data_IF_427534684023
#
_entry.id   IF_427534684023
#
_cell.length_a   1.000
_cell.length_b   1.000
_cell.length_c   1.000
_cell.angle_alpha   90.00
_cell.angle_beta   90.00
_cell.angle_gamma   90.00
#
_symmetry.space_group_name_H-M   'P 1'
#
loop_
_entity.id
_entity.type
_entity.pdbx_description
1 polymer ?
2 branched ?
3 water ?
#
# COMPACT_ATOMS: atom_id res chain seq x y z
N UNK A 27 -1.95 -36.08 -20.57
CA UNK A 27 -2.49 -36.19 -21.91
C UNK A 27 -3.50 -35.06 -22.15
N UNK A 28 -3.62 -34.64 -23.41
CA UNK A 28 -4.55 -33.57 -23.73
C UNK A 28 -5.97 -33.94 -23.33
N UNK A 29 -6.78 -32.92 -23.06
CA UNK A 29 -8.20 -33.05 -22.73
C UNK A 29 -8.46 -33.75 -21.41
N UNK A 30 -7.48 -33.77 -20.51
CA UNK A 30 -7.65 -34.40 -19.21
C UNK A 30 -7.63 -33.34 -18.11
N UNK A 31 -8.05 -33.76 -16.91
CA UNK A 31 -8.07 -32.83 -15.77
C UNK A 31 -6.68 -32.31 -15.42
N UNK A 32 -6.68 -31.23 -14.63
CA UNK A 32 -5.48 -30.42 -14.39
C UNK A 32 -4.78 -30.85 -13.11
N UNK A 33 -3.50 -31.21 -13.23
CA UNK A 33 -2.67 -31.53 -12.07
C UNK A 33 -2.29 -30.27 -11.29
N UNK A 34 -1.81 -30.50 -10.06
CA UNK A 34 -1.53 -29.44 -9.10
C UNK A 34 -0.53 -28.41 -9.64
N UNK A 35 0.42 -28.82 -10.48
CA UNK A 35 1.36 -27.87 -11.05
C UNK A 35 0.67 -26.76 -11.85
N UNK A 36 -0.54 -27.02 -12.34
CA UNK A 36 -1.30 -26.00 -13.07
C UNK A 36 -1.97 -25.03 -12.11
N UNK A 37 -2.75 -25.55 -11.16
CA UNK A 37 -3.63 -24.67 -10.39
C UNK A 37 -3.00 -24.14 -9.09
N UNK A 38 -2.02 -24.83 -8.51
CA UNK A 38 -1.38 -24.27 -7.31
C UNK A 38 -0.77 -22.89 -7.53
N UNK A 39 -0.09 -22.59 -8.64
CA UNK A 39 0.38 -21.21 -8.84
C UNK A 39 -0.76 -20.18 -8.89
N UNK A 40 -1.96 -20.58 -9.34
CA UNK A 40 -3.09 -19.65 -9.31
C UNK A 40 -3.60 -19.42 -7.88
N UNK A 41 -3.70 -20.50 -7.09
CA UNK A 41 -4.01 -20.36 -5.67
C UNK A 41 -3.07 -19.37 -5.00
N UNK A 42 -1.76 -19.52 -5.26
CA UNK A 42 -0.77 -18.65 -4.62
C UNK A 42 -1.02 -17.18 -4.94
N UNK A 43 -1.31 -16.89 -6.20
CA UNK A 43 -1.59 -15.51 -6.58
C UNK A 43 -2.87 -15.03 -5.91
N UNK A 44 -3.92 -15.87 -5.93
CA UNK A 44 -5.18 -15.48 -5.31
C UNK A 44 -5.00 -15.17 -3.83
N UNK A 45 -4.22 -16.00 -3.12
CA UNK A 45 -3.99 -15.77 -1.70
C UNK A 45 -3.24 -14.46 -1.47
N UNK A 46 -2.29 -14.12 -2.36
CA UNK A 46 -1.53 -12.89 -2.19
C UNK A 46 -2.36 -11.66 -2.55
N UNK A 47 -3.16 -11.75 -3.62
CA UNK A 47 -4.05 -10.64 -3.97
C UNK A 47 -5.03 -10.33 -2.84
N UNK A 48 -5.42 -11.36 -2.07
CA UNK A 48 -6.29 -11.19 -0.90
C UNK A 48 -5.72 -10.18 0.10
N UNK A 49 -4.39 -10.01 0.14
CA UNK A 49 -3.78 -9.11 1.12
C UNK A 49 -3.68 -7.67 0.61
N UNK A 50 -3.91 -7.42 -0.68
CA UNK A 50 -3.78 -6.05 -1.17
C UNK A 50 -4.75 -5.08 -0.51
N UNK A 51 -6.04 -5.41 -0.28
CA UNK A 51 -6.89 -4.49 0.50
C UNK A 51 -6.34 -4.18 1.88
N UNK A 52 -5.74 -5.20 2.52
CA UNK A 52 -5.14 -5.01 3.84
C UNK A 52 -4.00 -4.00 3.77
N UNK A 53 -3.14 -4.12 2.75
CA UNK A 53 -2.04 -3.19 2.59
C UNK A 53 -2.50 -1.77 2.28
N UNK A 54 -3.58 -1.64 1.50
CA UNK A 54 -4.13 -0.33 1.21
C UNK A 54 -4.68 0.34 2.47
N UNK A 55 -5.39 -0.42 3.30
CA UNK A 55 -5.91 0.16 4.55
C UNK A 55 -4.77 0.54 5.47
N UNK A 56 -3.78 -0.34 5.62
CA UNK A 56 -2.58 -0.02 6.41
C UNK A 56 -1.96 1.30 5.96
N UNK A 57 -1.81 1.48 4.66
CA UNK A 57 -1.07 2.64 4.14
C UNK A 57 -1.88 3.92 4.32
N UNK A 58 -3.20 3.86 4.08
CA UNK A 58 -4.05 5.01 4.30
C UNK A 58 -4.08 5.42 5.77
N UNK A 59 -4.16 4.46 6.68
CA UNK A 59 -4.12 4.80 8.10
C UNK A 59 -2.74 5.30 8.52
N UNK A 60 -1.66 4.72 7.95
CA UNK A 60 -0.31 5.18 8.27
C UNK A 60 -0.08 6.60 7.78
N UNK A 61 -0.59 6.93 6.59
CA UNK A 61 -0.48 8.31 6.11
C UNK A 61 -1.16 9.29 7.06
N UNK A 62 -2.41 9.00 7.43
CA UNK A 62 -3.14 9.85 8.37
C UNK A 62 -2.40 9.97 9.70
N UNK A 63 -1.88 8.86 10.21
CA UNK A 63 -1.14 8.86 11.47
C UNK A 63 0.07 9.77 11.40
N UNK A 64 0.82 9.68 10.30
CA UNK A 64 2.05 10.47 10.16
C UNK A 64 1.75 11.94 10.03
N UNK A 65 0.67 12.29 9.30
CA UNK A 65 0.19 13.66 9.27
C UNK A 65 -0.13 14.13 10.68
N UNK A 66 -0.85 13.31 11.45
CA UNK A 66 -1.21 13.69 12.82
C UNK A 66 0.04 13.91 13.69
N UNK A 67 1.09 13.09 13.50
CA UNK A 67 2.32 13.28 14.27
C UNK A 67 3.01 14.58 13.90
N UNK A 68 3.01 14.93 12.61
CA UNK A 68 3.55 16.21 12.17
C UNK A 68 2.76 17.36 12.79
N UNK A 69 1.44 17.22 12.83
CA UNK A 69 0.60 18.27 13.39
C UNK A 69 0.82 18.41 14.89
N UNK A 70 1.03 17.30 15.60
CA UNK A 70 1.33 17.38 17.04
C UNK A 70 2.61 18.18 17.27
N UNK A 71 3.66 17.90 16.49
CA UNK A 71 4.91 18.63 16.63
C UNK A 71 4.72 20.12 16.31
N UNK A 72 3.93 20.43 15.27
CA UNK A 72 3.61 21.83 14.97
C UNK A 72 2.90 22.50 16.14
N UNK A 73 1.98 21.78 16.80
CA UNK A 73 1.20 22.35 17.90
C UNK A 73 2.07 22.55 19.14
N UNK A 74 2.91 21.57 19.48
CA UNK A 74 3.82 21.73 20.62
C UNK A 74 4.72 22.94 20.42
N UNK A 75 5.31 23.08 19.23
CA UNK A 75 6.17 24.23 18.95
C UNK A 75 5.38 25.54 19.04
N UNK A 76 4.15 25.55 18.54
CA UNK A 76 3.32 26.74 18.61
C UNK A 76 3.01 27.12 20.06
N UNK A 77 2.70 26.12 20.89
CA UNK A 77 2.39 26.39 22.29
C UNK A 77 3.61 26.95 23.00
N UNK A 78 4.78 26.34 22.75
CA UNK A 78 6.02 26.83 23.33
C UNK A 78 6.25 28.30 22.97
N UNK A 79 6.00 28.65 21.71
CA UNK A 79 6.20 30.04 21.28
C UNK A 79 5.29 31.00 22.04
N UNK A 80 4.01 30.67 22.21
CA UNK A 80 3.12 31.53 22.96
C UNK A 80 3.57 31.67 24.41
N UNK A 81 3.96 30.56 25.05
CA UNK A 81 4.38 30.59 26.45
C UNK A 81 5.61 31.46 26.61
N UNK A 82 6.55 31.36 25.67
CA UNK A 82 7.83 32.04 25.75
C UNK A 82 7.91 33.25 24.83
N UNK A 83 6.77 33.88 24.53
CA UNK A 83 6.72 34.80 23.40
C UNK A 83 7.64 36.01 23.60
N UNK A 84 8.04 36.60 22.50
CA UNK A 84 8.87 37.79 22.52
C UNK A 84 10.34 37.54 22.77
N UNK A 85 10.80 36.30 22.62
CA UNK A 85 12.19 35.93 22.85
C UNK A 85 12.77 35.29 21.59
N UNK A 86 14.10 35.18 21.57
CA UNK A 86 14.76 34.47 20.48
C UNK A 86 14.37 32.99 20.45
N UNK A 87 14.15 32.38 21.62
CA UNK A 87 13.67 31.00 21.65
C UNK A 87 12.27 30.88 21.04
N UNK A 88 11.41 31.86 21.30
CA UNK A 88 10.07 31.79 20.72
C UNK A 88 10.12 31.88 19.20
N UNK A 89 11.00 32.73 18.66
CA UNK A 89 11.09 32.87 17.21
C UNK A 89 11.66 31.62 16.57
N UNK A 90 12.61 30.95 17.25
CA UNK A 90 13.04 29.64 16.78
C UNK A 90 11.85 28.69 16.71
N UNK A 91 11.01 28.68 17.76
CA UNK A 91 9.87 27.77 17.79
C UNK A 91 8.83 28.10 16.73
N UNK A 92 8.69 29.39 16.39
CA UNK A 92 7.81 29.76 15.29
C UNK A 92 8.29 29.14 13.98
N UNK A 93 9.61 29.16 13.75
CA UNK A 93 10.18 28.50 12.56
C UNK A 93 9.91 27.01 12.58
N UNK A 94 10.09 26.38 13.75
CA UNK A 94 9.85 24.94 13.89
C UNK A 94 8.38 24.62 13.69
N UNK A 95 7.50 25.44 14.26
CA UNK A 95 6.06 25.23 14.10
C UNK A 95 5.64 25.34 12.64
N UNK A 96 6.15 26.37 11.95
CA UNK A 96 5.87 26.54 10.53
C UNK A 96 6.30 25.32 9.73
N UNK A 97 7.51 24.83 10.01
CA UNK A 97 8.01 23.65 9.32
C UNK A 97 7.08 22.45 9.46
N UNK A 98 6.70 22.12 10.71
CA UNK A 98 5.91 20.91 10.91
C UNK A 98 4.47 21.08 10.43
N UNK A 99 3.90 22.28 10.55
CA UNK A 99 2.58 22.53 9.99
C UNK A 99 2.59 22.37 8.47
N UNK A 100 3.67 22.83 7.82
CA UNK A 100 3.81 22.62 6.37
C UNK A 100 3.99 21.15 6.03
N UNK A 101 4.72 20.38 6.85
CA UNK A 101 4.78 18.93 6.62
C UNK A 101 3.39 18.31 6.69
N UNK A 102 2.63 18.64 7.73
CA UNK A 102 1.26 18.13 7.87
C UNK A 102 0.39 18.53 6.68
N UNK A 103 0.42 19.81 6.30
CA UNK A 103 -0.30 20.27 5.13
C UNK A 103 0.06 19.44 3.90
N UNK A 104 1.37 19.24 3.66
CA UNK A 104 1.78 18.58 2.43
C UNK A 104 1.40 17.10 2.44
N UNK A 105 1.39 16.47 3.61
CA UNK A 105 0.97 15.08 3.67
C UNK A 105 -0.49 14.89 3.35
N UNK A 106 -1.35 15.79 3.84
CA UNK A 106 -2.77 15.75 3.50
C UNK A 106 -2.99 15.98 2.01
N UNK A 107 -2.29 16.96 1.42
CA UNK A 107 -2.39 17.18 -0.03
C UNK A 107 -1.94 15.94 -0.82
N UNK A 108 -0.84 15.29 -0.41
CA UNK A 108 -0.40 14.08 -1.11
C UNK A 108 -1.39 12.92 -0.91
N UNK A 109 -2.00 12.82 0.28
CA UNK A 109 -3.03 11.81 0.48
C UNK A 109 -4.19 12.03 -0.49
N UNK A 110 -4.60 13.29 -0.68
CA UNK A 110 -5.68 13.62 -1.61
C UNK A 110 -5.26 13.36 -3.05
N UNK A 111 -4.11 13.88 -3.45
CA UNK A 111 -3.75 13.94 -4.88
C UNK A 111 -3.17 12.63 -5.40
N UNK A 112 -2.52 11.84 -4.54
CA UNK A 112 -1.74 10.70 -5.04
C UNK A 112 -2.05 9.40 -4.32
N UNK A 113 -1.97 9.39 -2.98
CA UNK A 113 -2.07 8.13 -2.24
C UNK A 113 -3.45 7.50 -2.39
N UNK A 114 -4.51 8.30 -2.31
CA UNK A 114 -5.87 7.77 -2.38
C UNK A 114 -6.08 7.00 -3.68
N UNK A 115 -5.70 7.59 -4.81
CA UNK A 115 -5.87 6.91 -6.08
C UNK A 115 -4.98 5.67 -6.18
N UNK A 116 -3.72 5.76 -5.72
CA UNK A 116 -2.84 4.60 -5.79
C UNK A 116 -3.41 3.41 -5.03
N UNK A 117 -3.95 3.67 -3.82
CA UNK A 117 -4.39 2.58 -2.96
C UNK A 117 -5.75 2.04 -3.38
N UNK A 118 -6.67 2.92 -3.81
CA UNK A 118 -7.94 2.43 -4.35
C UNK A 118 -7.71 1.61 -5.61
N UNK A 119 -6.80 2.07 -6.48
CA UNK A 119 -6.56 1.37 -7.75
C UNK A 119 -5.92 0.00 -7.50
N UNK A 120 -4.94 -0.08 -6.60
CA UNK A 120 -4.35 -1.37 -6.23
C UNK A 120 -5.42 -2.30 -5.65
N UNK A 121 -6.22 -1.80 -4.71
CA UNK A 121 -7.29 -2.62 -4.11
C UNK A 121 -8.23 -3.16 -5.17
N UNK A 122 -8.68 -2.31 -6.09
CA UNK A 122 -9.70 -2.71 -7.06
C UNK A 122 -9.14 -3.68 -8.09
N UNK A 123 -7.95 -3.37 -8.65
CA UNK A 123 -7.37 -4.25 -9.67
C UNK A 123 -7.00 -5.60 -9.09
N UNK A 124 -6.45 -5.62 -7.86
CA UNK A 124 -6.11 -6.88 -7.21
C UNK A 124 -7.36 -7.70 -6.88
N UNK A 125 -8.40 -7.06 -6.34
CA UNK A 125 -9.60 -7.79 -5.94
C UNK A 125 -10.37 -8.28 -7.17
N UNK A 126 -10.35 -7.49 -8.26
CA UNK A 126 -11.02 -7.89 -9.49
C UNK A 126 -10.38 -9.12 -10.08
N UNK A 127 -9.04 -9.09 -10.22
CA UNK A 127 -8.30 -10.25 -10.72
C UNK A 127 -8.51 -11.46 -9.83
N UNK A 128 -8.49 -11.27 -8.51
CA UNK A 128 -8.73 -12.39 -7.59
C UNK A 128 -10.11 -13.01 -7.82
N UNK A 129 -11.12 -12.19 -8.10
CA UNK A 129 -12.43 -12.71 -8.40
C UNK A 129 -12.46 -13.51 -9.69
N UNK A 130 -11.74 -13.03 -10.73
CA UNK A 130 -11.65 -13.81 -11.96
C UNK A 130 -10.99 -15.16 -11.69
N UNK A 131 -9.88 -15.16 -10.94
CA UNK A 131 -9.16 -16.40 -10.67
C UNK A 131 -10.01 -17.35 -9.82
N UNK A 132 -10.61 -16.82 -8.76
CA UNK A 132 -11.34 -17.67 -7.82
C UNK A 132 -12.56 -18.29 -8.48
N UNK A 133 -13.24 -17.56 -9.37
CA UNK A 133 -14.39 -18.14 -10.05
C UNK A 133 -13.97 -19.31 -10.94
N UNK A 134 -12.84 -19.17 -11.63
CA UNK A 134 -12.30 -20.25 -12.46
C UNK A 134 -11.90 -21.46 -11.60
N UNK A 135 -11.15 -21.21 -10.53
CA UNK A 135 -10.67 -22.30 -9.67
C UNK A 135 -11.84 -23.01 -9.00
N UNK A 136 -12.85 -22.24 -8.55
CA UNK A 136 -14.02 -22.86 -7.93
C UNK A 136 -14.78 -23.73 -8.91
N UNK A 137 -14.83 -23.35 -10.19
CA UNK A 137 -15.45 -24.20 -11.18
C UNK A 137 -14.64 -25.50 -11.38
N UNK A 138 -13.31 -25.40 -11.48
CA UNK A 138 -12.49 -26.61 -11.56
C UNK A 138 -12.76 -27.53 -10.37
N UNK A 139 -12.79 -26.96 -9.16
CA UNK A 139 -12.92 -27.73 -7.94
C UNK A 139 -14.20 -28.55 -7.91
N UNK A 140 -15.28 -27.98 -8.46
CA UNK A 140 -16.58 -28.62 -8.40
C UNK A 140 -16.85 -29.55 -9.57
N UNK A 141 -16.12 -29.42 -10.67
CA UNK A 141 -16.43 -30.19 -11.87
C UNK A 141 -15.67 -31.51 -11.79
N UNK A 142 -16.31 -32.50 -11.18
CA UNK A 142 -15.71 -33.82 -11.03
C UNK A 142 -16.80 -34.88 -11.02
N UNK A 143 -16.40 -36.12 -11.29
CA UNK A 143 -17.32 -37.24 -11.29
C UNK A 143 -17.01 -38.29 -10.23
N UNK A 144 -15.82 -38.27 -9.64
CA UNK A 144 -15.40 -39.34 -8.73
C UNK A 144 -14.14 -38.90 -8.01
N UNK A 145 -13.62 -39.79 -7.16
CA UNK A 145 -12.37 -39.55 -6.47
C UNK A 145 -11.15 -39.55 -7.37
N UNK A 146 -11.27 -40.08 -8.59
CA UNK A 146 -10.13 -40.19 -9.49
C UNK A 146 -10.35 -39.53 -10.84
N UNK A 147 -11.46 -38.83 -11.04
CA UNK A 147 -11.80 -38.27 -12.35
C UNK A 147 -12.50 -36.93 -12.15
N UNK A 148 -11.87 -35.88 -12.64
CA UNK A 148 -12.34 -34.52 -12.44
C UNK A 148 -11.31 -33.54 -12.92
N UNK A 149 -11.68 -32.26 -12.83
CA UNK A 149 -10.90 -31.17 -13.42
C UNK A 149 -9.76 -30.67 -12.55
N UNK A 150 -9.78 -30.95 -11.24
CA UNK A 150 -8.78 -30.43 -10.29
C UNK A 150 -8.13 -31.61 -9.58
N UNK A 151 -6.93 -31.99 -10.03
CA UNK A 151 -6.24 -33.19 -9.58
C UNK A 151 -5.05 -32.83 -8.69
N UNK A 152 -4.54 -33.84 -7.97
CA UNK A 152 -3.41 -33.67 -7.06
C UNK A 152 -2.10 -33.66 -7.87
N UNK A 153 -0.96 -33.70 -7.17
CA UNK A 153 0.32 -33.51 -7.85
C UNK A 153 0.58 -34.59 -8.88
N UNK A 154 0.21 -35.83 -8.56
CA UNK A 154 0.46 -36.95 -9.47
C UNK A 154 -0.70 -37.19 -10.44
N UNK A 155 -1.76 -36.39 -10.39
CA UNK A 155 -2.91 -36.68 -11.23
C UNK A 155 -3.58 -38.00 -10.91
N UNK A 156 -3.58 -38.41 -9.65
CA UNK A 156 -4.22 -39.63 -9.18
C UNK A 156 -5.63 -39.38 -8.64
N UNK A 157 -5.77 -38.40 -7.75
CA UNK A 157 -7.03 -38.15 -7.06
C UNK A 157 -7.50 -36.72 -7.33
N UNK A 158 -8.82 -36.56 -7.46
CA UNK A 158 -9.40 -35.23 -7.37
C UNK A 158 -9.21 -34.69 -5.95
N UNK A 159 -9.03 -33.37 -5.85
CA UNK A 159 -8.78 -32.72 -4.57
C UNK A 159 -10.10 -32.25 -3.98
N UNK A 160 -10.09 -32.02 -2.67
CA UNK A 160 -11.24 -31.48 -1.96
C UNK A 160 -10.83 -30.27 -1.15
N UNK A 161 -11.80 -29.41 -0.86
CA UNK A 161 -11.55 -28.22 -0.07
C UNK A 161 -11.85 -28.52 1.38
N UNK A 162 -10.92 -28.17 2.26
CA UNK A 162 -11.08 -28.37 3.70
C UNK A 162 -10.75 -27.04 4.37
N UNK A 163 -11.77 -26.29 4.76
CA UNK A 163 -11.53 -24.98 5.32
C UNK A 163 -10.92 -24.06 4.27
N UNK A 164 -9.81 -23.41 4.62
CA UNK A 164 -9.17 -22.52 3.67
C UNK A 164 -8.11 -23.15 2.78
N UNK A 165 -8.18 -24.46 2.55
CA UNK A 165 -7.17 -25.17 1.78
C UNK A 165 -7.82 -26.14 0.80
N UNK A 166 -7.14 -26.36 -0.32
CA UNK A 166 -7.55 -27.33 -1.33
C UNK A 166 -6.38 -28.27 -1.59
N UNK A 167 -6.60 -29.57 -1.37
CA UNK A 167 -5.53 -30.53 -1.57
C UNK A 167 -4.26 -30.18 -0.84
N UNK A 168 -4.37 -29.57 0.35
CA UNK A 168 -3.23 -29.19 1.16
C UNK A 168 -2.57 -27.88 0.77
N UNK A 169 -3.15 -27.15 -0.16
CA UNK A 169 -2.63 -25.87 -0.65
C UNK A 169 -3.51 -24.76 -0.10
N UNK A 170 -2.93 -23.70 0.51
CA UNK A 170 -3.74 -22.53 0.90
C UNK A 170 -4.47 -21.95 -0.30
N UNK A 171 -5.79 -21.89 -0.21
CA UNK A 171 -6.64 -21.53 -1.34
C UNK A 171 -8.08 -21.31 -0.88
N UNK A 172 -8.33 -20.17 -0.24
CA UNK A 172 -9.63 -19.89 0.36
C UNK A 172 -10.73 -19.70 -0.68
N UNK A 173 -10.41 -19.19 -1.87
CA UNK A 173 -11.41 -18.83 -2.88
C UNK A 173 -12.45 -17.88 -2.29
N UNK A 174 -12.00 -17.00 -1.41
CA UNK A 174 -12.86 -15.96 -0.89
C UNK A 174 -12.00 -14.76 -0.54
N UNK A 175 -12.66 -13.60 -0.47
CA UNK A 175 -12.03 -12.38 0.03
C UNK A 175 -12.11 -12.37 1.56
N UNK A 176 -10.96 -12.36 2.22
CA UNK A 176 -10.91 -12.40 3.69
C UNK A 176 -11.34 -11.07 4.31
N UNK A 177 -11.78 -11.08 5.57
CA UNK A 177 -12.05 -9.82 6.27
C UNK A 177 -10.84 -8.90 6.21
N UNK A 178 -11.09 -7.61 6.02
CA UNK A 178 -10.02 -6.67 5.77
C UNK A 178 -9.62 -6.01 7.09
N UNK A 179 -8.42 -6.36 7.58
CA UNK A 179 -7.64 -5.83 8.68
C UNK A 179 -6.39 -5.15 8.12
N UNK A 180 -5.90 -4.05 8.71
CA UNK A 180 -4.64 -3.48 8.21
C UNK A 180 -3.47 -4.44 8.37
N UNK A 181 -2.65 -4.57 7.34
CA UNK A 181 -1.48 -5.42 7.38
C UNK A 181 -0.51 -4.95 6.29
N UNK A 182 0.78 -5.09 6.54
CA UNK A 182 1.77 -4.80 5.50
C UNK A 182 2.14 -6.09 4.78
N UNK A 183 1.67 -6.31 3.56
CA UNK A 183 2.00 -7.58 2.89
C UNK A 183 3.38 -7.52 2.25
N UNK A 184 4.00 -8.68 2.14
CA UNK A 184 5.30 -8.82 1.49
C UNK A 184 5.09 -9.43 0.12
N UNK A 185 5.29 -8.62 -0.92
CA UNK A 185 5.21 -9.11 -2.29
C UNK A 185 6.12 -10.31 -2.49
N UNK A 186 5.52 -11.42 -2.92
CA UNK A 186 6.22 -12.68 -3.11
C UNK A 186 5.85 -13.28 -4.46
N UNK A 187 4.55 -13.53 -4.68
CA UNK A 187 4.09 -14.16 -5.91
C UNK A 187 3.77 -13.16 -7.01
N UNK A 188 3.50 -11.91 -6.65
CA UNK A 188 3.37 -10.81 -7.62
C UNK A 188 4.37 -9.72 -7.23
N UNK A 189 5.41 -9.56 -8.05
CA UNK A 189 6.47 -8.63 -7.75
C UNK A 189 6.72 -7.65 -8.87
N UNK A 190 7.90 -7.03 -8.85
CA UNK A 190 8.26 -5.99 -9.81
C UNK A 190 8.22 -6.49 -11.26
N UNK A 191 8.60 -7.75 -11.49
CA UNK A 191 8.72 -8.25 -12.85
C UNK A 191 7.42 -8.87 -13.36
N UNK A 192 6.57 -9.33 -12.48
CA UNK A 192 5.31 -9.99 -12.84
C UNK A 192 4.98 -11.07 -11.82
N UNK A 193 4.26 -12.09 -12.30
CA UNK A 193 3.79 -13.21 -11.48
C UNK A 193 4.82 -14.32 -11.58
N UNK A 194 5.62 -14.49 -10.52
CA UNK A 194 6.83 -15.30 -10.57
C UNK A 194 6.52 -16.75 -10.93
N UNK A 195 5.38 -17.27 -10.44
CA UNK A 195 5.08 -18.68 -10.63
C UNK A 195 4.39 -19.02 -11.93
N UNK A 196 4.01 -18.01 -12.70
CA UNK A 196 3.26 -18.19 -13.94
C UNK A 196 4.22 -18.08 -15.12
N UNK A 197 5.05 -19.12 -15.25
CA UNK A 197 6.11 -19.20 -16.23
C UNK A 197 5.62 -19.84 -17.53
N UNK A 198 6.45 -19.69 -18.55
CA UNK A 198 6.26 -20.43 -19.79
C UNK A 198 6.22 -21.93 -19.49
N UNK A 199 5.26 -22.65 -20.09
CA UNK A 199 5.12 -24.09 -19.90
C UNK A 199 5.32 -24.78 -21.25
N UNK A 200 6.41 -25.54 -21.37
CA UNK A 200 6.76 -26.15 -22.65
C UNK A 200 6.03 -27.46 -22.92
N UNK A 201 5.52 -28.13 -21.90
CA UNK A 201 4.95 -29.47 -22.05
C UNK A 201 3.70 -29.61 -21.20
N UNK A 202 2.67 -28.81 -21.53
CA UNK A 202 1.43 -28.83 -20.76
C UNK A 202 0.75 -30.20 -20.81
N UNK A 203 0.83 -30.90 -21.96
CA UNK A 203 0.16 -32.18 -22.07
C UNK A 203 0.60 -33.18 -21.00
N UNK A 204 1.83 -33.02 -20.49
CA UNK A 204 2.37 -33.91 -19.47
C UNK A 204 2.52 -33.27 -18.10
N UNK A 205 2.77 -31.96 -18.02
CA UNK A 205 2.97 -31.30 -16.74
C UNK A 205 1.70 -30.66 -16.19
N UNK A 206 0.77 -30.25 -17.05
CA UNK A 206 -0.48 -29.65 -16.58
C UNK A 206 -1.64 -30.63 -16.56
N UNK A 207 -1.73 -31.51 -17.56
CA UNK A 207 -2.85 -32.42 -17.75
C UNK A 207 -2.56 -33.78 -17.13
N UNK A 208 -3.58 -34.39 -16.53
CA UNK A 208 -3.45 -35.73 -15.98
C UNK A 208 -3.45 -36.75 -17.11
N UNK A 209 -3.27 -38.03 -16.76
CA UNK A 209 -3.23 -39.08 -17.75
C UNK A 209 -4.62 -39.57 -18.12
N UNK A 210 -5.53 -39.69 -17.13
CA UNK A 210 -6.82 -40.32 -17.35
C UNK A 210 -8.02 -39.54 -16.81
N UNK A 211 -7.82 -38.62 -15.88
CA UNK A 211 -8.93 -37.87 -15.31
C UNK A 211 -9.68 -37.11 -16.40
N UNK A 212 -11.00 -37.27 -16.44
CA UNK A 212 -11.81 -36.61 -17.45
C UNK A 212 -12.25 -35.23 -16.97
N UNK A 213 -12.36 -34.32 -17.94
CA UNK A 213 -12.62 -32.92 -17.63
C UNK A 213 -13.03 -32.18 -18.89
N UNK A 214 -14.33 -31.89 -19.04
CA UNK A 214 -14.81 -31.21 -20.24
C UNK A 214 -14.39 -29.74 -20.30
N UNK A 215 -13.83 -29.20 -19.23
CA UNK A 215 -13.26 -27.85 -19.23
C UNK A 215 -11.84 -27.81 -19.79
N UNK A 216 -11.27 -28.95 -20.19
CA UNK A 216 -9.91 -28.99 -20.68
C UNK A 216 -9.79 -28.79 -22.20
N UNK A 217 -10.90 -28.86 -22.94
CA UNK A 217 -10.87 -28.57 -24.37
C UNK A 217 -12.26 -28.10 -24.79
N UNK A 218 -12.34 -27.53 -25.98
CA UNK A 218 -13.58 -27.10 -26.59
C UNK A 218 -14.11 -28.06 -27.64
N UNK A 219 -13.48 -29.21 -27.79
CA UNK A 219 -13.94 -30.24 -28.73
C UNK A 219 -15.11 -31.00 -28.12
N UNK A 220 -15.95 -31.56 -28.99
CA UNK A 220 -17.21 -32.14 -28.52
C UNK A 220 -17.04 -33.52 -27.89
N UNK A 221 -16.01 -34.29 -28.26
CA UNK A 221 -15.89 -35.65 -27.75
C UNK A 221 -15.57 -35.67 -26.26
N UNK A 222 -14.53 -34.94 -25.86
CA UNK A 222 -14.10 -34.92 -24.46
C UNK A 222 -14.20 -33.54 -23.81
N UNK A 223 -14.64 -32.51 -24.54
CA UNK A 223 -14.63 -31.17 -23.98
C UNK A 223 -15.99 -30.50 -23.96
N UNK A 224 -16.00 -29.16 -24.10
CA UNK A 224 -17.19 -28.34 -23.88
C UNK A 224 -18.18 -28.39 -25.04
N UNK A 225 -17.77 -28.82 -26.23
CA UNK A 225 -18.70 -28.86 -27.34
C UNK A 225 -19.74 -29.95 -27.17
N UNK A 226 -20.95 -29.68 -27.68
CA UNK A 226 -22.00 -30.68 -27.59
C UNK A 226 -22.10 -31.44 -28.91
N UNK A 227 -22.71 -30.84 -29.91
CA UNK A 227 -22.84 -31.48 -31.19
C UNK A 227 -21.63 -31.37 -32.01
N UNK A 228 -20.89 -30.31 -31.84
CA UNK A 228 -19.68 -30.09 -32.57
C UNK A 228 -18.75 -29.28 -31.72
N UNK A 229 -17.61 -28.95 -32.25
CA UNK A 229 -16.64 -28.20 -31.52
C UNK A 229 -17.09 -26.76 -31.34
N UNK A 230 -16.54 -26.07 -30.35
CA UNK A 230 -16.88 -24.69 -30.12
C UNK A 230 -16.35 -23.97 -31.28
N UNK A 231 -16.90 -22.83 -31.63
CA UNK A 231 -16.50 -22.10 -32.83
C UNK A 231 -15.11 -21.46 -32.73
N UNK A 232 -14.52 -21.40 -31.54
CA UNK A 232 -13.19 -20.82 -31.39
C UNK A 232 -12.58 -21.31 -30.09
N UNK A 233 -11.29 -21.05 -29.94
CA UNK A 233 -10.64 -21.25 -28.64
C UNK A 233 -11.28 -20.34 -27.60
N UNK A 234 -11.20 -20.77 -26.34
CA UNK A 234 -11.78 -20.07 -25.20
C UNK A 234 -10.67 -19.76 -24.20
N UNK A 235 -10.63 -18.54 -23.68
CA UNK A 235 -9.69 -18.20 -22.63
C UNK A 235 -10.40 -18.13 -21.28
N UNK A 236 -9.70 -18.54 -20.22
CA UNK A 236 -10.26 -18.52 -18.89
C UNK A 236 -9.25 -17.94 -17.92
N UNK A 237 -9.74 -17.59 -16.73
CA UNK A 237 -8.92 -16.96 -15.71
C UNK A 237 -8.39 -15.62 -16.22
N UNK A 238 -9.30 -14.80 -16.75
CA UNK A 238 -8.97 -13.47 -17.27
C UNK A 238 -7.84 -13.54 -18.30
N UNK A 239 -7.99 -14.47 -19.24
CA UNK A 239 -7.04 -14.59 -20.34
C UNK A 239 -5.75 -15.34 -20.05
N UNK A 240 -5.62 -15.99 -18.89
CA UNK A 240 -4.38 -16.73 -18.61
C UNK A 240 -4.27 -18.00 -19.46
N UNK A 241 -5.32 -18.84 -19.46
CA UNK A 241 -5.24 -20.15 -20.11
C UNK A 241 -6.11 -20.17 -21.36
N UNK A 242 -5.59 -20.77 -22.43
CA UNK A 242 -6.28 -20.87 -23.70
C UNK A 242 -6.68 -22.32 -23.95
N UNK A 243 -7.98 -22.54 -24.02
CA UNK A 243 -8.57 -23.85 -24.24
C UNK A 243 -8.91 -23.95 -25.73
N UNK A 244 -8.13 -24.74 -26.47
CA UNK A 244 -8.34 -24.91 -27.90
C UNK A 244 -9.61 -25.71 -28.15
N UNK A 245 -10.23 -25.48 -29.31
CA UNK A 245 -11.42 -26.23 -29.71
C UNK A 245 -11.07 -27.51 -30.47
N UNK A 246 -9.82 -27.92 -30.43
CA UNK A 246 -9.36 -29.18 -31.00
C UNK A 246 -8.83 -30.07 -29.90
N UNK A 247 -8.58 -31.34 -30.24
CA UNK A 247 -8.08 -32.31 -29.27
C UNK A 247 -6.59 -32.04 -29.04
N UNK A 248 -6.32 -30.99 -28.25
CA UNK A 248 -4.97 -30.52 -27.97
C UNK A 248 -4.94 -29.93 -26.56
N UNK A 249 -3.76 -29.98 -25.95
CA UNK A 249 -3.54 -29.50 -24.60
C UNK A 249 -3.73 -27.98 -24.55
N UNK A 250 -3.98 -27.48 -23.33
CA UNK A 250 -4.09 -26.02 -23.15
C UNK A 250 -2.74 -25.35 -23.38
N UNK A 251 -2.79 -24.03 -23.58
CA UNK A 251 -1.59 -23.20 -23.55
C UNK A 251 -1.82 -22.08 -22.56
N UNK A 252 -0.73 -21.62 -21.94
CA UNK A 252 -0.84 -20.56 -20.95
C UNK A 252 0.04 -19.40 -21.37
N UNK A 253 -0.37 -18.20 -20.96
CA UNK A 253 0.45 -17.00 -21.07
C UNK A 253 1.50 -17.00 -19.96
N UNK A 254 2.76 -16.83 -20.33
CA UNK A 254 3.79 -16.54 -19.34
C UNK A 254 3.57 -15.13 -18.81
N UNK A 255 3.46 -14.99 -17.49
CA UNK A 255 3.13 -13.70 -16.88
C UNK A 255 4.20 -13.22 -15.92
N UNK A 256 5.42 -13.76 -16.03
CA UNK A 256 6.49 -13.47 -15.08
C UNK A 256 7.45 -12.39 -15.57
N UNK A 257 7.29 -11.89 -16.79
CA UNK A 257 8.16 -10.84 -17.35
C UNK A 257 7.26 -9.86 -18.10
N UNK A 258 6.32 -9.25 -17.38
CA UNK A 258 5.27 -8.45 -17.98
C UNK A 258 5.81 -7.12 -18.51
N UNK A 259 5.09 -6.58 -19.49
CA UNK A 259 5.33 -5.24 -19.98
C UNK A 259 3.99 -4.50 -20.07
N UNK A 260 4.05 -3.18 -19.84
CA UNK A 260 2.84 -2.37 -19.89
C UNK A 260 2.23 -2.42 -21.29
N UNK A 261 0.96 -2.77 -21.35
CA UNK A 261 0.26 -2.89 -22.62
C UNK A 261 -1.19 -2.52 -22.39
N UNK A 262 -1.92 -2.32 -23.49
CA UNK A 262 -3.34 -2.01 -23.46
C UNK A 262 -4.09 -2.98 -24.37
N UNK A 263 -5.26 -3.42 -23.91
CA UNK A 263 -6.10 -4.28 -24.73
C UNK A 263 -5.56 -5.69 -24.93
N UNK A 264 -4.79 -6.20 -23.97
CA UNK A 264 -4.33 -7.58 -24.05
C UNK A 264 -5.43 -8.52 -23.59
N UNK A 265 -5.36 -9.77 -24.05
CA UNK A 265 -6.32 -10.76 -23.59
C UNK A 265 -6.19 -11.00 -22.10
N UNK A 266 -4.97 -10.87 -21.57
CA UNK A 266 -4.72 -11.04 -20.15
C UNK A 266 -4.63 -9.69 -19.42
N UNK A 267 -5.24 -8.64 -19.97
CA UNK A 267 -5.10 -7.28 -19.42
C UNK A 267 -5.32 -7.17 -17.91
N UNK A 268 -6.27 -7.88 -17.27
CA UNK A 268 -6.40 -7.73 -15.81
C UNK A 268 -5.15 -8.15 -15.02
N UNK A 269 -4.37 -9.10 -15.54
CA UNK A 269 -3.09 -9.43 -14.92
C UNK A 269 -2.13 -8.25 -14.98
N UNK A 270 -2.09 -7.56 -16.12
CA UNK A 270 -1.23 -6.40 -16.27
C UNK A 270 -1.69 -5.26 -15.35
N UNK A 271 -3.01 -5.00 -15.29
CA UNK A 271 -3.51 -3.87 -14.50
C UNK A 271 -3.13 -4.01 -13.04
N UNK A 272 -3.27 -5.21 -12.47
CA UNK A 272 -2.96 -5.39 -11.05
C UNK A 272 -1.46 -5.28 -10.81
N UNK A 273 -0.67 -5.81 -11.75
CA UNK A 273 0.79 -5.74 -11.65
C UNK A 273 1.28 -4.29 -11.69
N UNK A 274 0.72 -3.52 -12.62
CA UNK A 274 1.09 -2.11 -12.78
C UNK A 274 0.69 -1.28 -11.56
N UNK A 275 -0.53 -1.48 -11.05
CA UNK A 275 -1.00 -0.73 -9.89
C UNK A 275 -0.18 -1.06 -8.65
N UNK A 276 0.20 -2.33 -8.48
CA UNK A 276 1.01 -2.73 -7.34
C UNK A 276 2.42 -2.15 -7.43
N UNK A 277 3.00 -2.15 -8.62
CA UNK A 277 4.35 -1.63 -8.81
C UNK A 277 4.43 -0.12 -8.51
N UNK A 278 3.32 0.59 -8.68
CA UNK A 278 3.30 2.03 -8.42
C UNK A 278 3.26 2.40 -6.93
N UNK A 279 2.96 1.46 -6.04
CA UNK A 279 2.74 1.80 -4.63
C UNK A 279 4.02 2.27 -3.95
N UNK A 280 3.91 3.35 -3.18
CA UNK A 280 5.01 3.86 -2.37
C UNK A 280 4.84 3.61 -0.87
N UNK A 281 3.63 3.26 -0.43
CA UNK A 281 3.36 3.35 0.98
C UNK A 281 3.35 4.82 1.41
N UNK A 282 3.20 5.02 2.70
CA UNK A 282 3.20 6.38 3.25
C UNK A 282 4.63 6.82 3.58
N UNK A 283 5.51 6.74 2.56
CA UNK A 283 6.95 6.84 2.73
C UNK A 283 7.58 7.85 1.78
N UNK A 284 6.78 8.61 1.04
CA UNK A 284 7.36 9.72 0.29
C UNK A 284 7.73 10.85 1.27
N UNK A 285 8.43 11.86 0.73
CA UNK A 285 9.09 12.87 1.57
C UNK A 285 8.13 13.65 2.46
N UNK A 286 6.85 13.77 2.06
CA UNK A 286 5.88 14.51 2.87
C UNK A 286 5.68 13.87 4.23
N UNK A 287 5.85 12.56 4.31
CA UNK A 287 5.53 11.80 5.50
C UNK A 287 6.75 11.49 6.37
N UNK A 288 7.94 11.92 5.96
CA UNK A 288 9.16 11.62 6.69
C UNK A 288 9.82 12.90 7.15
N UNK A 289 10.53 12.80 8.28
CA UNK A 289 11.21 13.97 8.78
C UNK A 289 12.47 14.23 7.97
N UNK A 290 12.94 15.47 8.03
CA UNK A 290 14.09 15.91 7.26
C UNK A 290 15.29 16.06 8.18
N UNK A 291 16.43 15.54 7.75
CA UNK A 291 17.65 15.62 8.54
C UNK A 291 18.66 16.58 7.95
N UNK A 292 18.27 17.34 6.92
CA UNK A 292 19.12 18.36 6.32
C UNK A 292 19.51 19.43 7.35
N UNK A 293 20.43 20.30 6.93
CA UNK A 293 20.68 21.51 7.68
C UNK A 293 19.45 22.39 7.75
N UNK A 294 19.42 23.29 8.74
CA UNK A 294 18.20 24.03 9.05
C UNK A 294 17.74 24.84 7.83
N UNK A 295 18.69 25.47 7.13
CA UNK A 295 18.32 26.36 6.02
C UNK A 295 17.57 25.61 4.93
N UNK A 296 17.93 24.35 4.68
CA UNK A 296 17.27 23.52 3.69
C UNK A 296 15.98 22.84 4.12
N UNK A 297 15.54 22.99 5.37
CA UNK A 297 14.31 22.33 5.80
C UNK A 297 13.08 23.06 5.27
N UNK A 298 12.05 22.28 4.96
CA UNK A 298 10.81 22.81 4.36
C UNK A 298 10.34 24.09 5.07
N UNK A 299 10.11 25.14 4.28
CA UNK A 299 9.57 26.40 4.76
C UNK A 299 10.56 27.33 5.44
N UNK A 300 11.77 26.88 5.77
CA UNK A 300 12.61 27.68 6.67
C UNK A 300 13.18 28.91 5.96
N UNK A 301 13.74 28.72 4.76
CA UNK A 301 14.37 29.84 4.07
C UNK A 301 13.34 30.91 3.70
N UNK A 302 12.18 30.49 3.16
CA UNK A 302 11.15 31.46 2.79
C UNK A 302 10.68 32.27 4.00
N UNK A 303 10.58 31.63 5.17
CA UNK A 303 10.11 32.35 6.35
C UNK A 303 11.15 33.33 6.84
N UNK A 304 12.42 32.91 6.85
CA UNK A 304 13.49 33.81 7.25
C UNK A 304 13.52 35.02 6.34
N UNK A 305 13.41 34.79 5.03
CA UNK A 305 13.42 35.89 4.07
C UNK A 305 12.24 36.84 4.30
N UNK A 306 11.03 36.28 4.44
CA UNK A 306 9.84 37.13 4.45
C UNK A 306 9.63 37.83 5.79
N UNK A 307 9.90 37.16 6.91
CA UNK A 307 9.55 37.69 8.22
C UNK A 307 10.73 38.28 8.98
N UNK A 308 11.95 37.81 8.74
CA UNK A 308 13.10 38.29 9.50
C UNK A 308 13.96 39.23 8.68
N UNK A 309 14.48 38.78 7.53
CA UNK A 309 15.28 39.67 6.69
C UNK A 309 14.41 40.68 5.96
N UNK A 310 13.14 40.33 5.72
CA UNK A 310 12.20 41.17 4.96
C UNK A 310 12.80 41.61 3.63
N UNK A 311 13.37 40.65 2.92
CA UNK A 311 13.86 40.87 1.57
C UNK A 311 13.84 39.54 0.83
N UNK A 312 13.41 39.57 -0.42
CA UNK A 312 13.38 38.36 -1.25
C UNK A 312 14.71 38.22 -1.97
N UNK A 313 15.02 36.99 -2.36
CA UNK A 313 16.28 36.65 -3.04
C UNK A 313 17.48 36.96 -2.15
N UNK A 314 17.54 36.29 -1.00
CA UNK A 314 18.63 36.49 -0.05
C UNK A 314 19.79 35.55 -0.33
N UNK A 315 20.96 35.90 0.22
CA UNK A 315 22.12 35.03 0.10
C UNK A 315 22.07 33.94 1.16
N UNK A 316 22.77 32.83 0.87
CA UNK A 316 22.85 31.76 1.85
C UNK A 316 23.53 32.22 3.12
N UNK A 317 24.59 33.03 2.99
CA UNK A 317 25.28 33.54 4.17
C UNK A 317 24.33 34.33 5.07
N UNK A 318 23.38 35.06 4.48
CA UNK A 318 22.45 35.84 5.28
C UNK A 318 21.46 34.96 6.02
N UNK A 319 20.90 33.94 5.35
CA UNK A 319 20.00 33.02 6.04
C UNK A 319 20.71 32.36 7.21
N UNK A 320 21.92 31.85 6.96
CA UNK A 320 22.68 31.18 8.02
C UNK A 320 22.97 32.13 9.18
N UNK A 321 23.27 33.40 8.86
CA UNK A 321 23.56 34.38 9.91
C UNK A 321 22.32 34.66 10.75
N UNK A 322 21.16 34.87 10.10
CA UNK A 322 19.90 35.01 10.83
C UNK A 322 19.64 33.81 11.73
N UNK A 323 19.84 32.60 11.19
CA UNK A 323 19.46 31.40 11.93
C UNK A 323 20.25 31.26 13.23
N UNK A 324 21.52 31.64 13.22
CA UNK A 324 22.32 31.51 14.44
C UNK A 324 21.75 32.37 15.57
N UNK A 325 21.13 33.52 15.26
CA UNK A 325 20.46 34.34 16.26
C UNK A 325 19.47 33.53 17.09
N UNK A 326 18.80 32.55 16.47
CA UNK A 326 17.69 31.85 17.10
C UNK A 326 17.99 30.40 17.45
N UNK A 327 18.92 29.76 16.74
CA UNK A 327 19.25 28.37 17.02
C UNK A 327 20.66 28.17 17.57
N UNK A 328 21.47 29.22 17.65
CA UNK A 328 22.88 29.17 18.06
C UNK A 328 23.73 28.35 17.10
N UNK A 329 23.26 28.20 15.87
CA UNK A 329 23.91 27.40 14.85
C UNK A 329 22.94 27.17 13.71
N UNK A 330 23.36 26.35 12.74
CA UNK A 330 22.47 26.14 11.61
C UNK A 330 22.40 24.67 11.18
N UNK A 331 22.84 23.76 12.01
CA UNK A 331 22.86 22.34 11.68
C UNK A 331 21.71 21.61 12.38
N UNK A 332 21.54 20.35 12.01
CA UNK A 332 20.46 19.57 12.58
C UNK A 332 20.58 19.46 14.11
N UNK A 333 21.81 19.50 14.62
CA UNK A 333 22.03 19.40 16.07
C UNK A 333 21.40 20.56 16.82
N UNK A 334 21.49 21.78 16.28
CA UNK A 334 20.87 22.92 16.93
C UNK A 334 19.35 22.90 16.81
N UNK A 335 18.82 22.32 15.73
CA UNK A 335 17.38 22.13 15.58
C UNK A 335 16.85 21.16 16.63
N UNK A 336 17.54 20.02 16.79
CA UNK A 336 17.17 19.05 17.82
C UNK A 336 17.19 19.68 19.21
N UNK A 337 18.15 20.56 19.47
CA UNK A 337 18.25 21.19 20.79
C UNK A 337 17.02 22.05 21.08
N UNK A 338 16.55 22.82 20.09
CA UNK A 338 15.33 23.59 20.28
C UNK A 338 14.13 22.66 20.47
N UNK A 339 14.10 21.54 19.74
CA UNK A 339 12.99 20.59 19.87
C UNK A 339 12.95 19.98 21.27
N UNK A 340 14.11 19.77 21.88
CA UNK A 340 14.16 19.26 23.24
C UNK A 340 13.62 20.29 24.24
N UNK A 341 13.94 21.58 24.03
CA UNK A 341 13.34 22.62 24.88
C UNK A 341 11.83 22.66 24.72
N UNK A 342 11.34 22.51 23.47
CA UNK A 342 9.91 22.47 23.24
C UNK A 342 9.27 21.29 23.98
N UNK A 343 9.86 20.10 23.84
CA UNK A 343 9.28 18.88 24.40
C UNK A 343 9.27 18.90 25.93
N UNK A 344 10.24 19.57 26.56
CA UNK A 344 10.32 19.64 28.02
C UNK A 344 9.47 20.75 28.64
N UNK A 345 8.95 21.68 27.86
CA UNK A 345 8.13 22.78 28.39
C UNK A 345 6.84 22.27 29.02
N UNK A 346 6.58 22.54 30.30
CA UNK A 346 5.27 22.19 30.88
C UNK A 346 4.18 23.21 30.55
N UNK A 347 2.94 22.72 30.50
CA UNK A 347 1.76 23.58 30.41
C UNK A 347 1.12 23.70 31.79
N UNK A 348 0.19 24.66 31.92
CA UNK A 348 -0.54 24.85 33.16
C UNK A 348 -1.22 23.55 33.60
N UNK A 349 -1.10 23.26 34.90
CA UNK A 349 -1.66 22.06 35.51
C UNK A 349 -3.15 21.88 35.19
N UNK A 350 -3.93 22.95 35.31
CA UNK A 350 -5.37 22.87 35.15
C UNK A 350 -5.80 22.50 33.72
N UNK A 351 -4.87 22.44 32.77
CA UNK A 351 -5.23 22.11 31.40
C UNK A 351 -5.24 20.60 31.12
N UNK A 352 -4.84 19.77 32.08
CA UNK A 352 -4.85 18.31 31.90
C UNK A 352 -5.52 17.73 33.13
N UNK A 353 -5.87 16.44 33.04
CA UNK A 353 -6.55 15.78 34.13
C UNK A 353 -5.68 15.63 35.35
N UNK A 354 -6.33 15.29 36.47
CA UNK A 354 -5.62 15.11 37.72
C UNK A 354 -4.53 14.05 37.58
N UNK A 355 -3.32 14.41 38.00
CA UNK A 355 -2.14 13.54 37.99
C UNK A 355 -1.66 13.17 36.59
N UNK A 356 -2.11 13.87 35.54
CA UNK A 356 -1.65 13.61 34.18
C UNK A 356 -0.38 14.41 33.88
N UNK A 357 0.44 13.98 32.92
CA UNK A 357 1.66 14.73 32.58
C UNK A 357 1.35 16.09 31.99
N UNK A 358 2.27 17.04 32.19
CA UNK A 358 2.10 18.38 31.67
C UNK A 358 3.18 18.83 30.69
N UNK A 359 4.29 18.10 30.55
CA UNK A 359 5.29 18.48 29.57
C UNK A 359 4.78 18.21 28.15
N UNK A 360 5.06 19.13 27.22
CA UNK A 360 4.47 19.06 25.89
C UNK A 360 4.84 17.76 25.19
N UNK A 361 6.09 17.31 25.34
CA UNK A 361 6.51 16.05 24.76
C UNK A 361 5.77 14.83 25.29
N UNK A 362 5.08 14.95 26.43
CA UNK A 362 4.30 13.85 26.96
C UNK A 362 2.81 13.97 26.61
N UNK A 363 2.43 14.96 25.82
CA UNK A 363 1.07 15.12 25.33
C UNK A 363 1.01 14.77 23.84
N UNK A 364 -0.06 14.10 23.43
CA UNK A 364 -0.26 13.76 22.02
C UNK A 364 -1.76 13.86 21.70
N UNK A 365 -2.07 13.97 20.41
CA UNK A 365 -3.46 14.07 19.97
C UNK A 365 -3.74 15.48 19.47
N UNK A 366 -4.18 15.62 18.21
CA UNK A 366 -4.28 16.94 17.60
C UNK A 366 -5.28 17.82 18.37
N UNK A 367 -6.49 17.29 18.61
CA UNK A 367 -7.55 18.07 19.24
C UNK A 367 -7.16 18.49 20.65
N UNK A 368 -6.48 17.61 21.38
CA UNK A 368 -6.04 17.98 22.73
C UNK A 368 -5.04 19.13 22.67
N UNK A 369 -4.05 19.07 21.76
CA UNK A 369 -3.06 20.14 21.71
C UNK A 369 -3.66 21.42 21.11
N UNK A 370 -4.62 21.29 20.20
CA UNK A 370 -5.25 22.45 19.58
C UNK A 370 -5.91 23.34 20.63
N UNK A 371 -6.65 22.74 21.57
CA UNK A 371 -7.32 23.57 22.56
C UNK A 371 -6.33 24.14 23.58
N UNK A 372 -5.20 23.47 23.80
CA UNK A 372 -4.19 24.07 24.69
C UNK A 372 -3.57 25.30 24.01
N UNK A 373 -3.33 25.22 22.69
CA UNK A 373 -2.83 26.38 21.96
C UNK A 373 -3.81 27.54 22.04
N UNK A 374 -5.12 27.25 21.90
CA UNK A 374 -6.12 28.30 22.00
C UNK A 374 -6.09 28.99 23.37
N UNK A 375 -5.90 28.20 24.44
CA UNK A 375 -5.79 28.80 25.77
C UNK A 375 -4.64 29.80 25.85
N UNK A 376 -3.47 29.43 25.31
CA UNK A 376 -2.32 30.31 25.39
C UNK A 376 -2.43 31.50 24.43
N UNK A 377 -3.17 31.35 23.32
CA UNK A 377 -3.43 32.52 22.50
C UNK A 377 -4.33 33.52 23.22
N UNK A 378 -5.24 33.05 24.07
CA UNK A 378 -6.05 33.95 24.90
C UNK A 378 -5.18 34.66 25.91
N UNK A 379 -4.24 33.92 26.53
CA UNK A 379 -3.29 34.53 27.46
C UNK A 379 -2.47 35.60 26.76
N UNK A 380 -2.04 35.32 25.51
CA UNK A 380 -1.28 36.28 24.74
C UNK A 380 -2.08 37.56 24.49
N UNK A 381 -3.38 37.40 24.17
CA UNK A 381 -4.25 38.56 23.99
C UNK A 381 -4.38 39.36 25.28
N UNK A 382 -4.51 38.69 26.42
CA UNK A 382 -4.63 39.40 27.69
C UNK A 382 -3.36 40.14 28.07
N UNK A 383 -2.20 39.64 27.63
CA UNK A 383 -0.96 40.37 27.86
C UNK A 383 -0.91 41.66 27.03
N UNK A 384 -1.40 41.61 25.78
CA UNK A 384 -1.45 42.83 24.98
C UNK A 384 -2.46 43.83 25.53
N UNK A 385 -3.58 43.34 26.08
CA UNK A 385 -4.59 44.23 26.65
C UNK A 385 -3.99 45.14 27.72
#
# INVERSE_FOLDING_TARGET
>A
MPSNQEARLFLAVLVLAQVLPILVDSAAEKGFKQAFWQPLCQVSEELDDQPKGALFTLQAAASKIQKMRDAALRASIYAEINHGTNRAKAAVIVANHYAMKADSGLEALKQTLSSQEVTATATASYLKGRIDEYLNLLLQTKESGTSGCMMDTSGTNTVTKAGGTIGGVPCKLQLSPIQPKRPAATYLGKAGYVGLTRQADAANNFHAAAAECRLASGHNTNGLGKSGQLSAAVTMAAGYVTVANSQTAVTVQALDALQEASGAAHQPWIDAWKAKKALTGAETAEFRNETAGIAGKTGVTKLVEEALLKKKDSEASEIQTELKKYFSGHENEQWTAIEKLISEQPVAQNLVGDNQPTKLGELEGNAKLTTILAYYRMETAGKFEVLTQKHKPAESQQQAAETEGSCNKKDQNECKSPCKWHNDAENKKCTLDKEEAKKVADETAKDGKTGNTNTTGSSNSFVISKTPLWLAVLLF
#
